data_IF_600636494078
#
_entry.id   IF_600636494078
#
_cell.length_a   1.000
_cell.length_b   1.000
_cell.length_c   1.000
_cell.angle_alpha   90.00
_cell.angle_beta   90.00
_cell.angle_gamma   90.00
#
_symmetry.space_group_name_H-M   'P 1'
#
loop_
_entity.id
_entity.type
_entity.pdbx_description
1 polymer ?
#
# COMPACT_ATOMS: atom_id res chain seq x y z
N UNK A 1 -18.49 77.11 -7.40
CA UNK A 1 -17.55 76.91 -6.71
C UNK A 1 -17.27 75.53 -7.10
N UNK A 2 -16.09 75.54 -7.70
CA UNK A 2 -15.49 74.13 -8.60
C UNK A 2 -14.66 73.40 -7.64
N UNK A 3 -14.54 72.35 -7.00
CA UNK A 3 -13.80 71.61 -6.44
C UNK A 3 -12.62 71.05 -7.25
N UNK A 4 -11.57 70.96 -7.51
CA UNK A 4 -10.59 70.67 -8.42
C UNK A 4 -9.67 69.78 -7.21
N UNK A 5 -9.78 68.20 -7.10
CA UNK A 5 -9.38 67.30 -6.57
C UNK A 5 -7.78 67.00 -7.24
N UNK A 6 -6.66 67.14 -6.29
CA UNK A 6 -5.14 66.94 -6.75
C UNK A 6 -5.26 65.72 -6.62
N UNK A 7 -5.15 64.64 -7.97
CA UNK A 7 -4.88 63.59 -7.71
C UNK A 7 -3.33 63.29 -7.63
N UNK A 8 -2.58 62.16 -6.69
CA UNK A 8 -1.22 61.88 -6.44
C UNK A 8 -0.80 61.44 -7.47
N UNK A 9 0.26 61.53 -8.55
CA UNK A 9 1.12 60.35 -9.70
C UNK A 9 1.18 59.52 -9.38
N UNK A 10 1.82 59.19 -7.67
CA UNK A 10 2.37 57.82 -7.79
C UNK A 10 1.16 56.75 -7.56
N UNK A 11 -0.45 57.18 -7.26
CA UNK A 11 -1.34 56.12 -7.49
C UNK A 11 -1.75 55.57 -8.63
N UNK A 12 -1.74 56.82 -10.12
CA UNK A 12 -1.91 56.23 -11.01
C UNK A 12 -1.18 55.08 -11.41
N UNK A 13 0.43 54.88 -11.21
CA UNK A 13 1.36 54.14 -11.68
C UNK A 13 1.13 52.52 -10.26
N UNK A 14 0.46 52.90 -9.63
CA UNK A 14 -0.02 51.38 -8.53
C UNK A 14 -1.10 51.04 -9.11
N UNK A 15 -2.08 51.48 -9.54
CA UNK A 15 -3.12 51.10 -10.18
C UNK A 15 -3.05 49.98 -11.35
N UNK A 16 -2.02 50.91 -12.83
CA UNK A 16 -1.81 50.38 -14.04
C UNK A 16 -0.82 48.65 -13.41
N UNK A 17 -0.17 48.36 -12.45
CA UNK A 17 0.68 48.09 -12.08
C UNK A 17 -0.17 46.33 -11.88
N UNK A 18 -1.29 46.46 -11.17
CA UNK A 18 -2.28 45.45 -10.70
C UNK A 18 -3.18 45.34 -11.65
N UNK A 19 -3.87 45.88 -12.51
CA UNK A 19 -4.32 45.83 -13.58
C UNK A 19 -3.53 44.84 -14.46
N UNK A 20 -2.10 44.55 -14.42
CA UNK A 20 -1.38 43.96 -15.68
C UNK A 20 -1.16 42.74 -15.54
N UNK A 21 -1.56 42.60 -13.87
CA UNK A 21 -0.91 41.04 -13.06
C UNK A 21 -2.77 40.15 -13.48
N UNK A 22 -3.82 40.78 -13.66
CA UNK A 22 -5.53 40.43 -13.65
C UNK A 22 -5.41 39.74 -14.51
N UNK A 23 -5.04 40.07 -15.95
CA UNK A 23 -5.20 39.91 -17.33
C UNK A 23 -4.76 38.58 -17.65
N UNK A 24 -3.70 37.66 -17.21
CA UNK A 24 -3.13 36.37 -17.71
C UNK A 24 -2.92 35.30 -16.91
N UNK A 25 -4.45 35.21 -16.04
CA UNK A 25 -4.67 33.98 -15.68
C UNK A 25 -6.29 33.89 -16.16
N UNK A 26 -5.84 32.80 -17.45
CA UNK A 26 -7.14 32.16 -17.95
C UNK A 26 -7.43 30.79 -17.59
N UNK A 27 -8.43 30.79 -16.37
CA UNK A 27 -8.56 29.28 -15.80
C UNK A 27 -9.74 28.81 -17.06
N UNK A 28 -8.82 27.49 -17.62
CA UNK A 28 -9.51 26.80 -18.45
C UNK A 28 -10.98 26.29 -18.27
N UNK A 29 -12.11 26.45 -18.86
CA UNK A 29 -13.14 26.19 -18.31
C UNK A 29 -13.53 24.41 -18.39
N UNK A 30 -13.86 23.65 -17.96
CA UNK A 30 -13.61 22.25 -17.77
C UNK A 30 -14.17 21.93 -16.47
N UNK A 31 -15.43 22.18 -15.67
CA UNK A 31 -16.03 21.22 -14.82
C UNK A 31 -17.13 21.68 -14.80
N UNK A 32 -18.34 20.60 -14.98
CA UNK A 32 -19.01 20.36 -14.04
C UNK A 32 -18.87 18.63 -13.63
N UNK A 33 -18.77 18.72 -12.23
CA UNK A 33 -18.94 17.31 -11.62
C UNK A 33 -19.47 16.43 -12.55
N UNK A 34 -19.00 15.07 -12.25
CA UNK A 34 -19.36 13.68 -12.02
C UNK A 34 -18.37 12.77 -11.71
N UNK A 35 -18.54 12.88 -9.70
CA UNK A 35 -18.00 11.78 -9.60
C UNK A 35 -18.37 10.51 -9.72
N UNK A 36 -17.70 9.69 -10.61
CA UNK A 36 -17.40 7.77 -11.21
C UNK A 36 -16.81 8.31 -9.75
N UNK A 37 -17.52 8.00 -8.33
CA UNK A 37 -16.62 6.79 -7.58
C UNK A 37 -17.65 5.23 -8.22
N UNK A 38 -16.72 4.52 -8.82
CA UNK A 38 -16.77 3.54 -9.14
C UNK A 38 -16.48 2.49 -7.73
N UNK A 39 -18.02 2.95 -7.08
CA UNK A 39 -17.54 2.26 -5.65
C UNK A 39 -17.56 0.79 -5.84
N UNK A 40 -16.33 0.03 -5.21
CA UNK A 40 -16.43 -1.38 -4.77
C UNK A 40 -17.98 -1.75 -4.01
N UNK A 41 -18.36 -0.45 -4.33
CA UNK A 41 -19.78 -0.87 -3.16
C UNK A 41 -21.33 -1.01 -4.16
N UNK A 42 -20.91 -0.62 -5.40
CA UNK A 42 -22.08 -0.87 -6.35
C UNK A 42 -21.95 -2.29 -6.78
N UNK A 43 -21.33 -3.31 -6.75
CA UNK A 43 -21.05 -4.27 -7.06
C UNK A 43 -21.73 -5.30 -5.67
N UNK A 44 -21.24 -4.79 -4.93
CA UNK A 44 -22.27 -5.15 -3.29
C UNK A 44 -23.89 -5.31 -3.30
N UNK A 45 -24.43 -3.73 -3.78
CA UNK A 45 -25.66 -3.60 -3.50
C UNK A 45 -26.42 -4.65 -4.79
N UNK A 46 -25.74 -4.83 -6.02
CA UNK A 46 -26.92 -6.20 -7.07
C UNK A 46 -26.84 -7.20 -6.39
N UNK A 47 -25.94 -7.65 -5.25
CA UNK A 47 -26.33 -9.12 -4.56
C UNK A 47 -27.43 -9.33 -3.88
N UNK A 48 -27.12 -8.57 -3.13
CA UNK A 48 -28.64 -8.21 -1.77
C UNK A 48 -30.04 -8.63 -2.43
N UNK A 49 -30.02 -8.36 -3.87
CA UNK A 49 -31.60 -8.35 -3.93
C UNK A 49 -31.84 -9.78 -4.41
N UNK A 50 -31.32 -10.84 -3.89
CA UNK A 50 -32.44 -11.99 -3.88
C UNK A 50 -32.38 -12.79 -2.56
N UNK A 51 -33.70 -12.89 -2.29
CA UNK A 51 -34.04 -13.28 -1.08
C UNK A 51 -33.33 -15.41 -1.06
N UNK A 52 -33.53 -15.55 0.03
CA UNK A 52 -33.65 -17.12 0.72
C UNK A 52 -32.91 -17.57 1.67
N UNK A 53 -33.31 -18.06 2.76
CA UNK A 53 -32.65 -18.26 4.21
C UNK A 53 -31.72 -19.46 4.61
N UNK A 54 -31.04 -19.60 5.25
CA UNK A 54 -30.37 -21.22 6.13
C UNK A 54 -29.24 -21.37 5.54
N UNK A 55 -27.97 -21.08 5.68
CA UNK A 55 -26.99 -22.12 6.00
C UNK A 55 -26.06 -20.93 6.41
N UNK A 56 -25.33 -20.83 7.87
CA UNK A 56 -24.25 -20.02 7.93
C UNK A 56 -23.22 -20.76 8.06
N UNK A 57 -22.52 -21.44 7.31
CA UNK A 57 -21.39 -22.17 6.68
C UNK A 57 -20.81 -20.87 6.37
N UNK A 58 -20.32 -20.74 7.52
CA UNK A 58 -18.94 -19.39 7.10
C UNK A 58 -17.83 -19.28 6.29
N UNK A 59 -18.66 -18.70 5.08
CA UNK A 59 -17.43 -18.98 4.30
C UNK A 59 -15.74 -18.58 4.32
N UNK A 60 -15.34 -19.10 4.83
CA UNK A 60 -13.31 -18.96 4.57
C UNK A 60 -13.34 -18.52 4.20
N UNK A 61 -12.67 -17.39 3.50
CA UNK A 61 -12.35 -16.39 2.51
C UNK A 61 -11.25 -17.32 1.69
N UNK A 62 -11.94 -18.02 0.19
CA UNK A 62 -10.38 -18.40 -0.44
C UNK A 62 -9.73 -17.13 -0.43
N UNK A 63 -8.89 -17.25 0.09
CA UNK A 63 -7.18 -16.65 -0.37
C UNK A 63 -7.25 -16.99 -2.27
N UNK A 64 -7.55 -15.86 -3.08
CA UNK A 64 -6.96 -15.83 -3.98
C UNK A 64 -5.56 -16.51 -4.77
N UNK A 65 -5.38 -17.54 -5.10
CA UNK A 65 -3.88 -18.05 -5.43
C UNK A 65 -3.98 -17.43 -6.79
N UNK A 66 -2.72 -16.85 -7.13
CA UNK A 66 -2.85 -16.21 -8.14
C UNK A 66 -1.54 -17.25 -9.08
N UNK A 67 -2.20 -18.05 -10.19
CA UNK A 67 -1.29 -18.78 -10.78
C UNK A 67 -0.59 -17.46 -11.09
N UNK A 68 1.10 -18.53 -10.23
CA UNK A 68 2.14 -17.70 -11.27
C UNK A 68 2.91 -18.64 -12.26
N UNK A 69 3.03 -17.63 -13.34
CA UNK A 69 3.81 -18.15 -14.62
C UNK A 69 4.97 -18.05 -14.25
N UNK A 70 5.97 -19.53 -13.86
CA UNK A 70 7.30 -19.55 -13.74
C UNK A 70 8.33 -19.26 -14.83
N UNK A 71 9.04 -18.49 -15.08
CA UNK A 71 10.01 -18.26 -16.37
C UNK A 71 9.50 -16.65 -16.85
N UNK A 72 10.88 -16.45 -17.24
CA UNK A 72 10.63 -15.33 -18.30
C UNK A 72 12.22 -14.07 -17.68
N UNK A 73 12.28 -13.11 -18.56
CA UNK A 73 13.78 -12.13 -18.55
C UNK A 73 13.37 -10.97 -17.02
N UNK A 74 14.79 -10.97 -16.40
CA UNK A 74 14.48 -9.84 -15.69
C UNK A 74 13.73 -8.70 -15.95
N UNK A 75 12.27 -8.48 -15.12
CA UNK A 75 12.31 -6.83 -15.75
C UNK A 75 12.26 -5.64 -14.76
N UNK A 76 12.90 -4.63 -14.84
CA UNK A 76 13.10 -3.67 -14.48
C UNK A 76 11.40 -3.05 -14.11
N UNK A 77 11.35 -2.63 -12.80
CA UNK A 77 10.67 -1.69 -12.19
C UNK A 77 11.18 -0.39 -11.90
N UNK A 78 10.07 0.64 -11.33
CA UNK A 78 10.72 2.21 -10.79
C UNK A 78 10.79 1.56 -9.44
N UNK A 79 11.58 2.09 -8.79
CA UNK A 79 11.97 1.98 -7.31
C UNK A 79 10.35 2.56 -6.75
N UNK A 80 10.13 3.92 -6.84
CA UNK A 80 9.15 4.57 -6.34
C UNK A 80 7.99 3.91 -6.25
N UNK A 81 7.77 2.97 -7.26
CA UNK A 81 6.77 2.43 -7.63
C UNK A 81 6.60 1.01 -6.69
N UNK A 82 7.60 0.44 -7.01
CA UNK A 82 7.53 -1.16 -5.98
C UNK A 82 8.37 -1.31 -4.51
N UNK A 83 9.06 -0.55 -3.83
CA UNK A 83 9.57 0.01 -2.88
C UNK A 83 8.89 1.71 -2.16
N UNK A 84 8.37 2.16 -3.10
CA UNK A 84 7.60 3.51 -2.14
C UNK A 84 7.09 3.66 -1.47
N UNK A 85 6.97 4.33 -0.42
CA UNK A 85 5.76 4.44 0.84
C UNK A 85 4.52 4.06 0.75
N UNK A 86 3.67 3.45 1.32
CA UNK A 86 2.73 3.04 1.17
C UNK A 86 2.14 3.35 2.91
N UNK A 87 0.94 2.66 3.55
CA UNK A 87 0.66 3.39 4.61
C UNK A 87 0.71 2.35 5.93
N UNK A 88 1.71 1.68 5.68
CA UNK A 88 2.49 1.12 7.00
C UNK A 88 4.13 0.93 6.01
N UNK A 89 5.00 1.48 6.17
CA UNK A 89 6.16 2.27 5.69
C UNK A 89 5.99 1.34 4.07
N UNK A 90 6.76 0.23 3.88
CA UNK A 90 6.83 -0.15 2.69
C UNK A 90 5.73 -1.21 1.75
N UNK A 91 4.86 -1.50 2.93
CA UNK A 91 3.70 -2.53 3.08
C UNK A 91 2.72 -2.11 2.76
N UNK A 92 1.70 -2.66 2.60
CA UNK A 92 0.10 -1.84 3.25
C UNK A 92 -0.32 -2.45 4.26
N UNK A 93 -0.15 -3.20 5.06
CA UNK A 93 -0.44 -3.83 6.57
C UNK A 93 0.90 -4.49 7.14
N UNK A 94 1.23 -3.93 8.67
CA UNK A 94 2.08 -4.30 9.57
C UNK A 94 1.95 -6.03 9.33
N UNK A 95 3.45 -6.45 9.97
CA UNK A 95 3.42 -8.22 10.21
C UNK A 95 2.25 -8.47 11.04
N UNK A 96 1.50 -10.20 11.07
CA UNK A 96 0.63 -10.46 11.57
C UNK A 96 1.29 -10.40 13.06
N UNK A 97 0.10 -10.71 13.73
CA UNK A 97 0.12 -10.20 15.53
C UNK A 97 1.05 -11.14 16.12
N UNK A 98 0.54 -12.87 15.86
CA UNK A 98 1.22 -13.62 15.91
C UNK A 98 2.03 -15.04 14.92
N UNK A 99 3.31 -14.01 14.73
CA UNK A 99 4.45 -15.06 14.09
C UNK A 99 4.15 -16.69 14.57
N UNK A 100 5.08 -17.14 13.65
CA UNK A 100 5.16 -18.59 13.96
C UNK A 100 6.71 -18.83 14.16
N UNK A 101 7.29 -19.49 15.13
CA UNK A 101 8.60 -19.23 15.68
C UNK A 101 8.93 -18.49 16.99
N UNK A 102 7.46 -17.93 17.31
CA UNK A 102 8.33 -16.93 18.50
C UNK A 102 9.27 -15.62 18.22
N UNK A 103 8.79 -15.56 16.86
CA UNK A 103 10.03 -13.99 16.70
C UNK A 103 9.39 -13.08 17.06
N UNK A 104 10.29 -12.33 17.18
CA UNK A 104 10.05 -10.83 17.88
C UNK A 104 9.37 -9.88 16.49
N UNK A 105 8.15 -9.55 16.35
CA UNK A 105 7.42 -9.03 16.04
C UNK A 105 7.62 -7.86 15.73
N UNK A 106 8.15 -6.69 16.80
CA UNK A 106 8.65 -5.48 16.31
C UNK A 106 9.83 -5.42 15.58
N UNK A 107 10.69 -6.64 15.80
CA UNK A 107 11.79 -6.73 14.68
C UNK A 107 11.87 -7.20 13.20
N UNK A 108 10.71 -7.96 13.06
CA UNK A 108 10.42 -8.61 12.08
C UNK A 108 9.24 -7.41 11.07
N UNK A 109 8.30 -6.81 12.21
CA UNK A 109 7.43 -5.77 11.11
C UNK A 109 8.83 -4.60 10.98
N UNK A 110 9.74 -4.28 11.42
CA UNK A 110 10.86 -2.95 11.00
C UNK A 110 11.53 -3.86 9.96
N UNK A 111 11.73 -4.93 9.90
CA UNK A 111 12.42 -5.79 8.23
C UNK A 111 11.54 -5.84 7.47
N UNK A 112 10.57 -6.27 7.43
CA UNK A 112 9.18 -6.33 6.60
C UNK A 112 8.99 -5.02 5.85
N UNK A 113 8.62 -3.84 6.48
CA UNK A 113 8.16 -2.83 6.47
C UNK A 113 8.83 -1.16 6.20
N UNK A 114 10.33 -1.64 6.43
CA UNK A 114 10.50 0.05 7.08
C UNK A 114 12.30 -0.25 6.83
N UNK A 115 12.87 -1.57 6.47
CA UNK A 115 14.20 -1.36 6.05
C UNK A 115 14.40 -1.49 4.61
N UNK A 116 15.39 -1.24 3.81
CA UNK A 116 16.13 -1.35 2.75
C UNK A 116 17.38 -1.55 2.67
N UNK A 117 18.20 -0.94 3.64
CA UNK A 117 20.04 -1.46 3.54
C UNK A 117 20.52 -2.40 4.77
N UNK A 118 19.10 -3.03 5.69
CA UNK A 118 19.58 -3.78 6.39
C UNK A 118 18.62 -5.28 6.94
N UNK A 119 19.18 -6.32 7.28
CA UNK A 119 18.27 -7.26 7.51
C UNK A 119 18.58 -7.50 8.93
N UNK A 120 17.60 -8.49 10.06
CA UNK A 120 18.40 -8.74 11.06
C UNK A 120 19.79 -9.00 10.88
N UNK A 121 20.51 -9.10 12.47
CA UNK A 121 21.18 -9.52 12.65
C UNK A 121 21.89 -10.87 12.36
N UNK A 122 23.25 -11.35 11.52
CA UNK A 122 23.56 -12.65 11.50
C UNK A 122 22.95 -13.37 12.65
N UNK A 123 23.13 -14.53 12.72
CA UNK A 123 22.58 -15.91 13.17
C UNK A 123 21.07 -15.97 14.19
N UNK A 124 19.85 -14.62 14.05
CA UNK A 124 18.90 -14.68 14.96
C UNK A 124 17.91 -16.02 14.83
N UNK A 125 18.28 -16.62 13.61
CA UNK A 125 17.38 -17.48 12.94
C UNK A 125 18.21 -18.83 13.37
N UNK A 126 19.02 -19.04 14.16
CA UNK A 126 19.97 -20.30 15.13
C UNK A 126 19.40 -19.88 16.53
N UNK A 127 18.79 -18.81 17.03
CA UNK A 127 18.53 -18.59 18.82
C UNK A 127 17.09 -18.85 18.57
N UNK A 128 16.26 -19.09 17.87
CA UNK A 128 14.71 -19.40 17.67
C UNK A 128 14.58 -21.02 17.78
N UNK A 129 14.56 -21.83 19.16
CA UNK A 129 14.55 -22.99 19.61
C UNK A 129 13.39 -23.57 18.40
N UNK A 130 12.20 -23.26 18.65
CA UNK A 130 10.89 -23.47 18.44
C UNK A 130 11.02 -23.70 16.47
N UNK A 131 12.14 -22.66 16.01
CA UNK A 131 12.41 -22.89 14.59
C UNK A 131 13.08 -24.51 14.32
N UNK A 132 14.32 -23.99 15.19
CA UNK A 132 15.17 -25.47 15.00
C UNK A 132 14.24 -27.01 15.11
N UNK A 133 13.75 -26.92 16.26
CA UNK A 133 12.93 -28.79 16.55
C UNK A 133 11.63 -28.77 15.74
N UNK A 134 11.44 -27.34 14.85
CA UNK A 134 10.91 -27.86 13.42
C UNK A 134 11.31 -28.40 12.47
N UNK A 135 12.74 -28.17 12.18
CA UNK A 135 13.23 -28.14 11.37
C UNK A 135 13.66 -29.67 11.56
N UNK A 136 14.47 -30.00 12.94
CA UNK A 136 14.91 -31.17 13.24
C UNK A 136 13.59 -32.42 13.23
N UNK A 137 12.72 -31.95 13.14
CA UNK A 137 11.48 -33.28 13.46
C UNK A 137 10.84 -33.02 11.83
N UNK A 138 11.26 -31.95 10.88
CA UNK A 138 10.24 -32.41 9.58
C UNK A 138 10.40 -33.20 9.07
N UNK A 139 9.89 -34.32 8.76
CA UNK A 139 10.07 -35.56 7.89
C UNK A 139 9.96 -35.16 6.09
N UNK A 140 9.11 -33.94 6.02
CA UNK A 140 9.25 -33.66 4.88
C UNK A 140 9.23 -31.98 4.06
N UNK A 141 8.43 -31.60 3.90
CA UNK A 141 9.07 -30.22 3.35
C UNK A 141 8.28 -28.79 4.27
N UNK A 142 9.02 -28.12 4.86
CA UNK A 142 8.47 -27.03 5.41
C UNK A 142 7.86 -25.86 4.68
N UNK A 143 6.33 -25.29 5.25
CA UNK A 143 5.61 -24.52 4.12
C UNK A 143 6.18 -23.02 4.65
N UNK A 144 6.53 -22.44 4.34
CA UNK A 144 6.78 -20.75 4.87
C UNK A 144 5.77 -19.81 4.33
N UNK A 145 5.41 -18.90 5.02
CA UNK A 145 4.22 -18.25 4.93
C UNK A 145 4.62 -16.34 4.81
N UNK A 146 4.70 -15.63 3.84
CA UNK A 146 4.80 -14.53 4.38
C UNK A 146 4.51 -13.79 5.39
N UNK A 147 4.97 -12.86 6.69
CA UNK A 147 4.70 -12.40 7.32
C UNK A 147 3.59 -11.08 7.64
N UNK A 148 2.99 -10.61 6.53
CA UNK A 148 2.34 -9.58 6.40
C UNK A 148 0.98 -10.37 5.65
N UNK A 149 1.22 -10.71 4.49
CA UNK A 149 -0.33 -11.53 3.92
C UNK A 149 -0.46 -12.87 4.17
N UNK A 150 0.22 -13.65 4.90
CA UNK A 150 0.20 -15.29 5.43
C UNK A 150 -0.01 -15.91 4.26
N UNK A 151 0.08 -15.52 3.32
CA UNK A 151 0.20 -16.55 2.29
C UNK A 151 1.25 -17.27 2.00
N UNK A 152 1.26 -18.27 1.33
CA UNK A 152 2.38 -19.07 1.33
C UNK A 152 3.55 -18.18 0.19
N UNK A 153 4.79 -18.75 0.92
CA UNK A 153 5.88 -17.95 0.24
C UNK A 153 6.73 -19.03 -0.19
N UNK A 154 6.93 -19.69 0.42
CA UNK A 154 7.62 -20.97 -0.53
C UNK A 154 7.59 -22.28 0.29
N UNK A 155 8.14 -23.47 -0.52
CA UNK A 155 8.58 -24.81 -0.04
C UNK A 155 9.69 -25.22 0.04
N UNK A 156 10.40 -25.50 1.43
CA UNK A 156 11.56 -26.26 1.21
C UNK A 156 11.43 -27.68 1.60
N UNK A 157 11.84 -28.10 0.51
CA UNK A 157 12.02 -29.89 0.01
C UNK A 157 13.33 -29.60 1.02
N UNK A 158 13.35 -30.66 2.06
CA UNK A 158 14.61 -30.81 2.41
C UNK A 158 14.94 -32.55 1.69
N UNK A 159 16.14 -31.58 0.75
CA UNK A 159 17.08 -32.75 0.01
C UNK A 159 18.22 -32.93 1.06
N UNK A 160 18.12 -34.01 1.24
CA UNK A 160 19.33 -34.67 2.21
C UNK A 160 19.97 -35.75 1.07
#
# INVERSE_FOLDING_TARGET
MIVTISYSRNLFFALTAILSVALAYQPHPNSPRQRTQDSRRDFVRNVVALSVPASVSCLLPKFAHAEINVGGKPVYGDDKVIMGQKSHGTTENAVQENLRFEVDRAKADKISSYNRHFAEYGGYFTSRESYLDELRSAKGPITYYDSVSGKVSSYESLRI
#
